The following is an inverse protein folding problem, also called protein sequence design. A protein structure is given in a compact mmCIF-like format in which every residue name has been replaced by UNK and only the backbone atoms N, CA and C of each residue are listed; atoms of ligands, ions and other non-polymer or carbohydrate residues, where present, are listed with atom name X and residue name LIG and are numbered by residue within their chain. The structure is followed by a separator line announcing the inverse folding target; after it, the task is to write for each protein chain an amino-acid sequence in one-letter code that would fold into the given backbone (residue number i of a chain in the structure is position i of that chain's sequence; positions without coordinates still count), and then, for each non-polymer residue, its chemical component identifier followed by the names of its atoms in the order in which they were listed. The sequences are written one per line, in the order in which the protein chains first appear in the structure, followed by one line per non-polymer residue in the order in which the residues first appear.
data_IF_154096126708
#
_entry.id   IF_154096126708
#
_cell.length_a   1.000
_cell.length_b   1.000
_cell.length_c   1.000
_cell.angle_alpha   90.00
_cell.angle_beta   90.00
_cell.angle_gamma   90.00
#
_symmetry.space_group_name_H-M   'P 1'
#
loop_
_entity.id
_entity.type
_entity.pdbx_description
1 polymer ?
#
# COMPACT_ATOMS: atom_id res chain seq x y z
N UNK A 1 51.70 23.32 32.46
CA UNK A 1 50.19 23.85 33.63
C UNK A 1 49.54 25.25 32.66
N UNK A 2 48.49 25.05 32.34
CA UNK A 2 47.92 26.23 32.21
C UNK A 2 47.56 26.17 30.24
N UNK A 3 46.50 26.22 30.09
CA UNK A 3 45.16 26.87 29.97
C UNK A 3 43.73 25.73 29.12
N UNK A 4 43.22 24.93 29.86
CA UNK A 4 41.74 24.66 29.09
C UNK A 4 40.84 24.80 29.76
N UNK A 5 40.54 26.14 30.45
CA UNK A 5 39.55 26.54 31.12
C UNK A 5 39.28 27.80 31.01
N UNK A 6 39.69 28.37 29.53
CA UNK A 6 39.89 29.87 29.19
C UNK A 6 38.38 29.27 27.97
N UNK A 7 38.46 28.61 27.19
CA UNK A 7 37.39 28.15 26.16
C UNK A 7 36.31 27.81 26.15
N UNK A 8 36.54 27.11 27.83
CA UNK A 8 34.98 26.39 28.42
C UNK A 8 33.87 27.38 28.74
N UNK A 9 34.89 28.54 29.53
CA UNK A 9 34.11 29.74 30.01
C UNK A 9 33.52 30.45 28.99
N UNK A 10 34.23 30.65 27.98
CA UNK A 10 33.59 31.20 26.51
C UNK A 10 32.25 30.57 25.85
N UNK A 11 32.71 29.10 25.70
CA UNK A 11 31.63 28.66 24.90
C UNK A 11 30.23 28.43 25.57
N UNK A 12 30.70 28.38 27.23
CA UNK A 12 28.92 28.78 28.65
C UNK A 12 28.66 29.87 28.62
N UNK A 13 29.61 31.27 28.36
CA UNK A 13 29.00 32.16 28.09
C UNK A 13 28.18 32.90 26.80
N UNK A 14 28.91 32.27 25.53
CA UNK A 14 28.03 32.43 24.25
C UNK A 14 26.87 31.75 24.18
N UNK A 15 26.75 30.38 24.88
CA UNK A 15 25.75 29.57 24.59
C UNK A 15 24.22 30.28 25.63
N UNK A 16 25.12 30.69 26.97
CA UNK A 16 24.10 31.20 27.80
C UNK A 16 23.36 32.52 27.21
N UNK A 17 24.21 33.94 27.20
CA UNK A 17 23.56 34.81 26.13
C UNK A 17 22.50 34.31 24.77
N UNK A 18 22.91 33.56 24.12
CA UNK A 18 21.96 32.91 23.04
C UNK A 18 20.36 32.56 23.71
N UNK A 19 20.54 32.05 24.70
CA UNK A 19 19.68 31.41 25.29
C UNK A 19 18.90 32.34 25.71
N UNK A 20 19.43 33.08 26.17
CA UNK A 20 19.18 34.61 27.26
C UNK A 20 18.04 35.54 26.05
N UNK A 21 18.85 35.52 24.74
CA UNK A 21 18.43 36.05 23.79
C UNK A 21 17.32 35.57 23.17
N UNK A 22 17.55 34.48 22.93
CA UNK A 22 16.19 33.89 22.40
C UNK A 22 14.98 33.81 23.48
N UNK A 23 14.91 33.67 24.89
CA UNK A 23 13.76 33.47 25.97
C UNK A 23 13.23 35.26 25.80
N UNK A 24 14.21 36.59 25.78
CA UNK A 24 13.48 37.89 25.46
C UNK A 24 12.86 37.90 24.17
N UNK A 25 13.64 37.28 23.15
CA UNK A 25 12.52 37.49 21.62
C UNK A 25 11.37 36.69 22.15
N UNK A 26 11.53 35.26 22.64
CA UNK A 26 10.01 34.90 22.63
C UNK A 26 9.23 35.43 23.58
N UNK A 27 9.75 36.16 24.52
CA UNK A 27 9.00 37.18 25.69
C UNK A 27 8.30 38.47 25.12
N UNK A 28 8.87 38.49 23.98
CA UNK A 28 8.53 39.85 23.38
C UNK A 28 7.59 39.92 21.67
N UNK A 29 7.04 38.56 21.83
CA UNK A 29 6.09 38.22 20.70
C UNK A 29 6.66 39.01 19.23
N UNK A 30 7.70 38.58 19.17
CA UNK A 30 8.63 39.29 17.27
C UNK A 30 8.53 37.78 16.62
N UNK A 31 7.93 37.64 15.82
CA UNK A 31 7.83 36.73 15.05
C UNK A 31 8.31 37.34 13.60
N UNK A 32 9.83 36.85 13.24
CA UNK A 32 10.04 37.06 11.95
C UNK A 32 9.44 36.28 10.60
N UNK A 33 9.13 37.26 9.61
CA UNK A 33 8.25 37.06 8.52
C UNK A 33 9.43 36.72 7.57
N UNK A 34 8.62 35.16 7.48
CA UNK A 34 9.57 34.61 6.24
C UNK A 34 8.39 34.42 4.79
N UNK A 35 8.45 34.95 4.04
CA UNK A 35 8.05 34.99 3.01
C UNK A 35 7.00 33.58 2.18
N UNK A 36 5.86 33.90 2.52
CA UNK A 36 5.10 32.73 1.99
C UNK A 36 4.94 32.49 0.54
N UNK A 37 5.22 31.85 -0.15
CA UNK A 37 4.63 31.38 -1.50
C UNK A 37 3.38 30.76 -1.21
N UNK A 38 3.13 31.98 -2.02
CA UNK A 38 0.90 31.72 -2.66
C UNK A 38 0.76 30.55 -2.88
N UNK A 39 0.49 29.15 -2.01
CA UNK A 39 -0.03 28.45 -1.94
C UNK A 39 -1.29 28.22 -1.56
N UNK A 40 -2.64 28.45 -2.51
CA UNK A 40 -4.07 29.02 -2.61
C UNK A 40 -4.41 28.04 -1.09
N UNK A 41 -4.38 28.40 -0.30
CA UNK A 41 -4.99 27.39 0.85
C UNK A 41 -6.89 28.16 0.98
N UNK A 42 -6.99 27.04 0.69
CA UNK A 42 -8.85 27.33 0.60
C UNK A 42 -8.99 27.16 2.16
N UNK A 43 -9.71 28.39 2.80
CA UNK A 43 -9.64 28.80 3.98
C UNK A 43 -10.88 28.06 4.61
N UNK A 44 -11.53 26.92 4.65
CA UNK A 44 -12.58 26.22 5.39
C UNK A 44 -13.33 26.74 6.32
N UNK A 45 -14.41 27.83 6.30
CA UNK A 45 -14.98 28.26 7.28
C UNK A 45 -16.21 26.82 7.58
N UNK A 46 -15.76 26.41 8.96
CA UNK A 46 -16.24 25.34 9.84
C UNK A 46 -18.17 25.76 9.81
N UNK A 47 -18.84 25.12 9.75
CA UNK A 47 -20.50 25.64 9.44
C UNK A 47 -20.65 24.03 9.96
N UNK A 48 -21.61 23.93 10.51
CA UNK A 48 -22.32 22.69 11.47
C UNK A 48 -22.50 21.46 10.42
N UNK A 49 -22.12 20.62 10.66
CA UNK A 49 -21.84 19.27 10.12
C UNK A 49 -22.77 18.40 9.63
N UNK A 50 -22.75 17.80 8.42
CA UNK A 50 -23.68 17.02 7.90
C UNK A 50 -23.57 16.80 6.12
N UNK A 51 -23.58 17.82 5.56
CA UNK A 51 -23.85 17.84 4.00
C UNK A 51 -22.85 18.16 3.59
N UNK A 52 -21.44 19.55 4.48
CA UNK A 52 -20.48 20.07 4.02
C UNK A 52 -19.39 18.78 3.74
N UNK A 53 -19.58 17.51 5.13
CA UNK A 53 -18.54 16.36 4.95
C UNK A 53 -18.46 15.73 4.14
N UNK A 54 -19.60 15.22 3.39
CA UNK A 54 -19.98 14.41 2.70
C UNK A 54 -19.32 15.13 1.05
N UNK A 55 -19.92 15.94 0.74
CA UNK A 55 -19.50 17.07 -0.29
C UNK A 55 -17.92 16.85 -0.91
N UNK A 56 -16.69 17.32 0.59
CA UNK A 56 -15.34 16.77 0.80
C UNK A 56 -14.74 15.64 0.01
N UNK A 57 -15.84 14.44 0.90
CA UNK A 57 -15.11 12.78 0.16
C UNK A 57 -15.38 12.79 -0.84
N UNK A 58 -16.55 13.75 -1.70
CA UNK A 58 -16.73 13.06 -3.17
C UNK A 58 -15.65 13.80 -4.01
N UNK A 59 -15.75 15.60 -3.62
CA UNK A 59 -14.62 16.41 -4.21
C UNK A 59 -12.88 15.28 -3.71
N UNK A 60 -12.47 15.00 -3.12
CA UNK A 60 -11.65 14.51 -2.82
C UNK A 60 -11.62 13.04 -4.00
N UNK A 61 -12.44 12.58 -3.91
CA UNK A 61 -12.76 11.12 -4.90
C UNK A 61 -12.58 11.06 -6.38
N UNK A 62 -13.68 12.59 -6.94
CA UNK A 62 -13.36 13.15 -8.33
C UNK A 62 -12.01 13.87 -8.47
N UNK A 63 -11.30 14.58 -7.37
CA UNK A 63 -9.94 14.82 -7.63
C UNK A 63 -8.83 13.76 -8.40
N UNK A 64 -9.36 12.52 -8.00
CA UNK A 64 -8.28 11.57 -7.70
C UNK A 64 -8.56 10.55 -8.75
N UNK A 65 -9.94 10.00 -9.40
CA UNK A 65 -10.54 9.46 -10.25
C UNK A 65 -9.72 9.06 -11.60
N UNK A 66 -9.22 10.08 -12.08
CA UNK A 66 -8.96 9.78 -13.18
C UNK A 66 -7.52 9.07 -13.37
N UNK A 67 -6.67 9.02 -11.98
CA UNK A 67 -5.50 8.52 -11.43
C UNK A 67 -5.70 6.94 -11.30
N UNK A 68 -6.51 6.80 -10.60
CA UNK A 68 -7.37 5.16 -10.11
C UNK A 68 -7.91 4.38 -11.02
N UNK A 69 -8.77 5.40 -11.86
CA UNK A 69 -8.90 4.23 -13.30
C UNK A 69 -7.74 4.20 -13.89
N UNK A 70 -6.88 4.77 -14.25
CA UNK A 70 -5.26 4.51 -14.64
C UNK A 70 -4.79 2.93 -14.31
N UNK A 71 -4.71 3.10 -12.79
CA UNK A 71 -3.92 2.27 -11.86
C UNK A 71 -5.20 0.74 -11.87
N UNK A 72 -6.35 0.73 -11.91
CA UNK A 72 -6.96 -0.20 -12.65
C UNK A 72 -7.02 -1.17 -14.02
N UNK A 73 -6.46 0.26 -14.81
CA UNK A 73 -6.39 -0.25 -15.89
C UNK A 73 -5.32 -0.77 -16.11
N UNK A 74 -3.57 -0.39 -15.65
CA UNK A 74 -2.61 -1.34 -15.16
C UNK A 74 -2.89 -2.36 -14.93
N UNK A 75 -3.40 -2.62 -14.14
CA UNK A 75 -3.92 -3.94 -12.71
C UNK A 75 -4.76 -4.89 -13.63
N UNK A 76 -5.23 -4.60 -14.91
CA UNK A 76 -6.47 -5.13 -15.38
C UNK A 76 -5.14 -5.69 -16.91
N UNK A 77 -3.90 -4.93 -17.15
CA UNK A 77 -3.38 -5.52 -17.90
C UNK A 77 -2.50 -6.49 -17.78
N UNK A 78 -1.77 -6.05 -16.43
CA UNK A 78 -1.07 -6.86 -15.68
C UNK A 78 -1.56 -8.62 -15.44
N UNK A 79 -2.47 -8.95 -14.82
CA UNK A 79 -3.44 -9.63 -14.83
C UNK A 79 -3.33 -10.64 -15.86
N UNK A 80 -4.00 -10.19 -16.68
CA UNK A 80 -4.11 -10.56 -18.30
C UNK A 80 -3.55 -10.88 -18.83
N UNK A 81 -1.58 -10.03 -18.77
CA UNK A 81 -1.03 -10.36 -20.17
C UNK A 81 0.47 -10.57 -19.39
N UNK A 82 0.83 -11.67 -20.12
CA UNK A 82 1.87 -12.69 -18.78
C UNK A 82 3.24 -12.07 -20.31
N UNK A 83 4.25 -11.90 -19.44
CA UNK A 83 5.50 -12.12 -19.88
C UNK A 83 5.41 -10.85 -21.09
N UNK A 84 5.25 -9.57 -20.81
CA UNK A 84 4.72 -8.58 -21.73
C UNK A 84 5.52 -7.34 -21.20
N UNK A 85 6.15 -6.29 -21.51
CA UNK A 85 6.60 -5.17 -21.19
C UNK A 85 5.20 -4.14 -20.88
N UNK A 86 5.24 -3.58 -19.92
CA UNK A 86 4.31 -2.77 -19.60
C UNK A 86 4.49 -1.17 -19.37
N UNK A 87 4.31 -0.49 -20.05
CA UNK A 87 4.12 0.91 -20.03
C UNK A 87 3.45 1.77 -19.61
N UNK A 88 3.99 2.87 -18.20
CA UNK A 88 2.74 3.78 -17.48
C UNK A 88 1.74 4.13 -18.29
N UNK A 89 2.30 4.48 -19.24
CA UNK A 89 1.21 4.82 -20.47
C UNK A 89 0.48 4.50 -21.16
N UNK A 90 0.54 3.31 -21.62
CA UNK A 90 -0.27 2.16 -22.12
C UNK A 90 -1.84 2.36 -21.81
N UNK A 91 -2.65 2.95 -23.09
CA UNK A 91 -4.30 3.24 -23.04
C UNK A 91 -4.82 2.14 -23.52
N UNK A 92 -4.08 0.64 -24.22
CA UNK A 92 -4.65 -0.18 -24.65
C UNK A 92 -3.67 -1.57 -24.65
N UNK A 93 -3.99 -2.78 -24.82
CA UNK A 93 -3.45 -4.05 -25.15
C UNK A 93 -2.56 -4.14 -26.08
N UNK A 94 -2.77 -3.02 -26.95
CA UNK A 94 -1.53 -2.42 -28.55
C UNK A 94 -0.34 -1.79 -28.26
N UNK A 95 -0.92 -1.18 -26.87
CA UNK A 95 0.93 -0.39 -26.26
C UNK A 95 1.59 -1.36 -25.67
N UNK A 96 1.23 -2.67 -25.08
CA UNK A 96 2.08 -4.05 -24.49
C UNK A 96 3.08 -3.86 -25.54
N UNK A 97 4.40 -4.36 -25.28
CA UNK A 97 5.28 -4.88 -25.82
C UNK A 97 5.71 -6.40 -25.82
N UNK A 98 5.85 -7.38 -26.18
CA UNK A 98 6.02 -8.53 -26.42
C UNK A 98 7.66 -8.98 -27.19
N UNK A 99 8.00 -10.27 -26.85
CA UNK A 99 9.10 -10.40 -27.39
C UNK A 99 9.28 -10.37 -28.79
N UNK A 100 8.49 -10.70 -29.67
CA UNK A 100 7.90 -10.51 -30.88
C UNK A 100 7.37 -8.83 -31.36
N UNK A 101 7.41 -8.41 -30.67
CA UNK A 101 7.04 -7.10 -31.01
C UNK A 101 8.58 -6.16 -32.01
N UNK A 102 7.77 -5.20 -32.86
CA UNK A 102 9.12 -4.56 -33.31
C UNK A 102 10.27 -4.52 -32.64
N UNK A 103 11.97 -4.19 -32.94
CA UNK A 103 12.69 -3.69 -32.12
C UNK A 103 12.68 -2.37 -32.13
N UNK A 104 12.04 -1.82 -33.11
CA UNK A 104 11.96 -0.39 -33.04
C UNK A 104 11.18 0.49 -32.15
N UNK A 105 9.84 -0.46 -31.96
CA UNK A 105 9.01 0.04 -30.82
C UNK A 105 9.60 -0.37 -29.57
N UNK A 106 10.11 -1.34 -29.49
CA UNK A 106 10.89 -1.74 -27.83
C UNK A 106 11.81 -0.71 -27.37
N UNK A 107 12.74 -0.94 -28.73
CA UNK A 107 13.78 0.19 -28.56
C UNK A 107 13.24 1.97 -28.41
N UNK A 108 12.68 2.15 -28.48
CA UNK A 108 11.69 3.42 -28.62
C UNK A 108 11.18 3.80 -27.10
N UNK A 109 10.53 2.94 -26.86
CA UNK A 109 10.34 2.63 -25.19
C UNK A 109 11.62 2.42 -24.21
N UNK A 110 12.59 1.88 -24.68
CA UNK A 110 13.91 1.08 -23.81
C UNK A 110 14.55 2.48 -23.43
N UNK A 111 14.64 3.42 -24.72
CA UNK A 111 15.63 4.71 -24.69
C UNK A 111 15.32 5.39 -23.98
N UNK A 112 13.86 5.76 -23.50
CA UNK A 112 13.47 6.62 -22.30
C UNK A 112 13.94 6.71 -20.67
N UNK A 113 14.75 5.07 -20.22
CA UNK A 113 15.58 5.16 -19.02
C UNK A 113 14.97 6.04 -18.20
N UNK A 114 13.68 5.17 -17.56
CA UNK A 114 13.92 5.94 -16.41
C UNK A 114 13.99 5.66 -14.82
N UNK A 115 14.16 6.40 -14.31
CA UNK A 115 15.13 6.15 -12.85
C UNK A 115 15.44 5.06 -12.06
N UNK A 116 14.09 4.53 -12.33
CA UNK A 116 13.47 2.92 -11.94
C UNK A 116 12.35 2.07 -12.57
N UNK A 117 13.13 0.73 -13.37
CA UNK A 117 12.26 0.15 -14.24
C UNK A 117 12.00 -0.74 -13.35
N UNK A 118 10.73 -1.35 -13.24
CA UNK A 118 10.11 -2.80 -11.99
C UNK A 118 10.09 -3.71 -12.84
N UNK A 119 11.33 -4.66 -12.16
CA UNK A 119 11.09 -5.90 -12.77
C UNK A 119 9.68 -6.73 -12.83
N UNK A 120 9.19 -7.07 -13.67
CA UNK A 120 7.91 -8.16 -13.64
C UNK A 120 8.24 -9.97 -13.58
N UNK A 121 8.13 -10.35 -12.72
CA UNK A 121 8.89 -12.13 -13.12
C UNK A 121 7.59 -12.73 -13.71
N UNK A 122 7.85 -14.15 -14.31
CA UNK A 122 7.00 -14.68 -14.75
C UNK A 122 5.93 -15.46 -14.15
N UNK A 123 4.97 -15.87 -14.52
CA UNK A 123 3.90 -16.17 -13.78
C UNK A 123 2.99 -16.08 -13.00
N UNK A 124 3.83 -15.10 -12.04
CA UNK A 124 2.95 -14.11 -10.68
C UNK A 124 2.04 -13.51 -11.36
N UNK A 125 0.79 -13.29 -11.10
CA UNK A 125 -0.06 -12.28 -12.13
C UNK A 125 -1.40 -12.67 -11.18
N UNK A 126 -1.13 -12.48 -9.58
CA UNK A 126 -2.59 -12.01 -8.60
C UNK A 126 -2.79 -10.76 -8.58
N UNK A 127 -3.72 -10.27 -7.76
CA UNK A 127 -4.47 -9.71 -7.04
C UNK A 127 -3.53 -8.72 -6.72
N UNK A 128 -3.01 -9.09 -5.78
CA UNK A 128 -1.84 -8.40 -4.53
C UNK A 128 -1.00 -7.87 -5.16
N UNK A 129 -0.08 -9.08 -6.29
CA UNK A 129 1.43 -8.88 -7.09
C UNK A 129 0.59 -7.50 -8.14
N UNK A 130 -0.11 -7.73 -8.88
CA UNK A 130 -0.56 -6.79 -9.49
C UNK A 130 -0.60 -5.48 -9.12
N UNK A 131 -1.16 -5.04 -7.71
CA UNK A 131 -1.47 -4.04 -7.09
C UNK A 131 -0.18 -3.40 -6.96
N UNK A 132 1.20 -4.07 -6.05
CA UNK A 132 2.35 -3.65 -5.88
C UNK A 132 2.90 -3.51 -7.04
N UNK A 133 2.64 -4.10 -8.33
CA UNK A 133 3.90 -3.63 -9.38
C UNK A 133 3.60 -2.50 -10.09
N UNK A 134 1.80 -2.28 -9.95
CA UNK A 134 1.45 -1.09 -11.16
C UNK A 134 1.13 0.27 -10.47
N UNK A 135 1.35 0.29 -8.96
CA UNK A 135 1.45 1.34 -8.13
C UNK A 135 2.72 1.67 -8.49
N UNK A 136 3.97 1.43 -8.83
CA UNK A 136 5.36 1.77 -8.94
C UNK A 136 5.08 2.23 -10.25
N UNK A 137 4.54 0.97 -11.30
CA UNK A 137 4.79 1.51 -12.55
C UNK A 137 4.13 3.62 -13.02
N UNK A 138 2.66 3.33 -12.61
CA UNK A 138 2.56 4.48 -12.63
C UNK A 138 3.04 5.52 -12.32
N UNK A 139 3.19 5.52 -10.84
CA UNK A 139 3.87 6.85 -10.06
C UNK A 139 5.22 7.18 -10.29
N UNK A 140 5.92 5.88 -10.80
CA UNK A 140 7.33 6.77 -11.45
C UNK A 140 7.26 7.05 -12.37
N UNK A 141 6.47 6.96 -13.06
CA UNK A 141 6.08 6.72 -14.87
C UNK A 141 7.17 6.15 -15.80
N UNK A 142 6.86 4.84 -15.14
CA UNK A 142 8.00 4.29 -15.63
C UNK A 142 6.92 2.42 -16.15
N UNK A 143 7.89 1.55 -16.53
CA UNK A 143 7.64 0.60 -16.84
C UNK A 143 7.77 -0.90 -16.20
N UNK A 144 6.75 -1.34 -16.37
CA UNK A 144 6.94 -3.00 -16.12
C UNK A 144 7.79 -3.76 -16.95
N UNK A 145 8.74 -4.37 -16.90
CA UNK A 145 9.29 -5.00 -17.59
C UNK A 145 9.73 -6.79 -17.28
N UNK A 146 9.58 -7.28 -17.99
CA UNK A 146 9.42 -9.15 -17.80
C UNK A 146 11.10 -9.60 -18.26
N UNK A 147 11.41 -10.64 -17.72
CA UNK A 147 12.88 -11.39 -17.94
C UNK A 147 13.49 -11.09 -19.41
N UNK A 148 13.09 -11.29 -20.20
CA UNK A 148 13.30 -11.14 -21.60
C UNK A 148 13.84 -9.93 -22.00
N UNK A 149 13.49 -8.83 -21.57
CA UNK A 149 14.04 -7.56 -22.03
C UNK A 149 15.68 -7.34 -21.45
N UNK A 150 15.40 -8.26 -20.39
CA UNK A 150 17.04 -7.89 -19.82
C UNK A 150 17.72 -8.91 -20.22
N UNK A 151 17.60 -10.08 -21.28
CA UNK A 151 18.35 -10.81 -21.82
C UNK A 151 18.50 -11.11 -23.85
N UNK A 152 17.37 -10.11 -24.13
CA UNK A 152 17.58 -9.64 -25.21
C UNK A 152 18.54 -8.59 -25.88
N UNK A 153 19.44 -8.96 -27.23
CA UNK A 153 19.92 -7.66 -27.64
C UNK A 153 19.06 -7.04 -28.91
N UNK A 154 18.75 -6.18 -28.88
CA UNK A 154 17.54 -4.76 -29.95
C UNK A 154 18.71 -4.62 -30.81
N UNK A 155 18.10 -4.82 -32.12
CA UNK A 155 18.44 -4.21 -33.25
C UNK A 155 18.02 -3.25 -33.61
N UNK A 156 18.69 -2.27 -34.30
CA UNK A 156 18.02 -0.89 -34.33
C UNK A 156 18.20 -0.64 -36.44
N UNK A 157 17.31 0.09 -36.79
CA UNK A 157 17.67 0.29 -37.87
C UNK A 157 18.39 0.44 -38.64
N UNK A 158 19.55 0.61 -38.18
CA UNK A 158 20.98 0.30 -39.13
C UNK A 158 21.94 -0.90 -38.79
N UNK A 159 21.09 -1.81 -38.25
CA UNK A 159 21.67 -3.03 -37.83
C UNK A 159 22.90 -3.00 -36.18
N UNK A 160 22.73 -1.89 -35.51
CA UNK A 160 23.38 -1.53 -34.66
C UNK A 160 22.70 -2.32 -33.61
N UNK A 161 23.11 -3.48 -32.45
CA UNK A 161 23.07 -4.12 -31.30
C UNK A 161 22.71 -3.30 -30.17
N UNK A 162 21.56 -3.37 -29.00
CA UNK A 162 22.18 -2.97 -28.00
C UNK A 162 21.36 -4.09 -27.12
N UNK A 163 21.94 -4.04 -25.35
CA UNK A 163 21.32 -4.78 -24.47
C UNK A 163 20.18 -4.02 -23.56
N UNK A 164 19.15 -3.90 -22.87
CA UNK A 164 19.17 -3.32 -21.77
C UNK A 164 20.14 -2.13 -21.01
N UNK A 165 21.13 -3.11 -20.62
CA UNK A 165 22.08 -2.79 -19.65
C UNK A 165 22.91 -1.42 -20.56
N UNK A 166 23.17 -1.73 -21.60
CA UNK A 166 23.93 -0.76 -22.50
C UNK A 166 22.97 0.37 -22.56
N UNK A 167 21.78 0.34 -23.20
CA UNK A 167 21.19 1.74 -23.30
C UNK A 167 21.00 2.06 -22.21
N UNK A 168 20.15 1.59 -20.63
CA UNK A 168 19.74 2.21 -19.56
C UNK A 168 20.93 1.75 -18.34
N UNK A 169 21.95 2.61 -18.52
CA UNK A 169 23.33 1.99 -17.50
C UNK A 169 22.87 2.64 -15.76
N UNK A 170 21.99 3.51 -15.94
CA UNK A 170 21.56 4.28 -14.60
C UNK A 170 20.64 4.08 -14.25
N UNK A 171 19.39 3.04 -14.92
CA UNK A 171 18.32 3.17 -14.77
C UNK A 171 18.64 1.89 -13.24
N UNK A 172 17.83 1.82 -12.17
CA UNK A 172 17.46 1.26 -11.00
C UNK A 172 16.64 0.00 -11.68
N UNK A 173 16.86 -1.01 -11.03
CA UNK A 173 15.89 -2.46 -10.94
C UNK A 173 15.16 -2.15 -9.55
N UNK A 174 13.53 -2.19 -9.52
CA UNK A 174 13.09 -2.56 -8.46
C UNK A 174 12.53 -3.95 -8.19
N UNK A 175 12.89 -4.78 -7.75
CA UNK A 175 12.64 -6.51 -7.71
C UNK A 175 11.53 -6.23 -6.38
N UNK A 176 10.30 -6.95 -6.80
CA UNK A 176 9.48 -6.88 -5.63
C UNK A 176 9.23 -8.60 -4.68
N UNK A 177 9.78 -8.28 -3.62
CA UNK A 177 9.67 -9.57 -2.63
C UNK A 177 10.71 -10.30 -3.27
N UNK A 178 10.41 -11.67 -3.05
CA UNK A 178 11.60 -12.97 -3.46
C UNK A 178 11.58 -13.16 -5.34
N UNK A 179 10.51 -12.54 -6.10
CA UNK A 179 10.39 -12.94 -7.51
C UNK A 179 11.59 -12.50 -8.55
N UNK A 180 12.96 -12.61 -8.11
CA UNK A 180 13.95 -12.45 -9.06
C UNK A 180 14.19 -12.64 -9.80
N UNK A 181 13.87 -14.41 -10.45
CA UNK A 181 14.02 -15.54 -11.23
C UNK A 181 15.73 -15.53 -11.31
N UNK A 182 16.70 -14.95 -10.43
CA UNK A 182 17.80 -15.22 -10.92
C UNK A 182 18.75 -13.85 -11.39
N UNK A 183 17.49 -12.76 -11.93
CA UNK A 183 18.14 -11.92 -13.00
C UNK A 183 19.62 -11.30 -12.56
N UNK A 184 19.19 -10.71 -10.73
CA UNK A 184 20.71 -10.02 -10.11
C UNK A 184 21.98 -10.94 -10.40
N UNK A 185 22.04 -11.61 -10.54
CA UNK A 185 22.66 -13.07 -11.17
C UNK A 185 22.99 -13.58 -12.09
N UNK A 186 22.54 -13.05 -13.46
CA UNK A 186 22.84 -13.14 -14.71
C UNK A 186 23.88 -12.43 -15.07
N UNK A 187 25.12 -13.48 -15.58
CA UNK A 187 26.29 -13.21 -16.03
C UNK A 187 26.71 -12.12 -16.44
N UNK A 188 25.96 -11.09 -16.99
CA UNK A 188 26.05 -10.02 -17.80
C UNK A 188 25.46 -8.60 -16.94
N UNK A 189 24.81 -9.39 -16.03
CA UNK A 189 24.28 -8.48 -14.74
C UNK A 189 25.34 -7.37 -14.25
N UNK A 190 25.31 -5.82 -14.20
CA UNK A 190 26.26 -4.94 -13.97
C UNK A 190 26.24 -5.02 -12.59
N UNK A 191 27.63 -5.17 -11.84
CA UNK A 191 28.18 -5.36 -10.78
C UNK A 191 28.05 -3.83 -10.14
N UNK A 192 27.86 -2.75 -10.99
CA UNK A 192 27.29 -1.54 -10.76
C UNK A 192 25.97 -1.15 -10.76
N UNK A 193 25.12 -2.29 -11.64
CA UNK A 193 23.83 -1.98 -11.56
C UNK A 193 23.00 -1.79 -10.45
N UNK A 194 22.13 -0.65 -10.05
CA UNK A 194 21.39 -0.22 -9.01
C UNK A 194 20.10 -0.97 -9.14
N UNK A 195 20.23 -1.67 -7.50
CA UNK A 195 19.07 -2.74 -7.06
C UNK A 195 18.31 -1.90 -6.03
N UNK A 196 16.76 -1.86 -6.00
CA UNK A 196 15.81 -1.68 -5.06
C UNK A 196 15.01 -2.80 -4.91
N UNK A 197 14.46 -2.87 -3.63
CA UNK A 197 13.72 -4.07 -3.06
C UNK A 197 12.33 -3.39 -2.45
N UNK A 198 11.36 -3.73 -2.92
CA UNK A 198 10.23 -3.65 -2.57
C UNK A 198 9.60 -5.05 -1.73
N UNK A 199 9.79 -4.99 -0.43
CA UNK A 199 9.74 -6.66 0.43
C UNK A 199 8.65 -6.76 0.82
N UNK A 200 7.96 -7.55 1.22
CA UNK A 200 6.71 -8.16 2.04
C UNK A 200 7.56 -8.90 3.31
N UNK A 201 7.55 -8.01 4.36
CA UNK A 201 8.68 -8.36 5.79
C UNK A 201 8.05 -9.33 6.69
N UNK A 202 7.12 -9.98 5.84
CA UNK A 202 5.86 -11.46 6.08
C UNK A 202 6.51 -12.60 6.04
N UNK A 203 7.50 -12.23 4.70
CA UNK A 203 7.61 -13.54 3.97
C UNK A 203 9.03 -13.99 4.21
N UNK A 204 9.37 -14.94 4.72
CA UNK A 204 10.23 -15.76 5.27
C UNK A 204 10.89 -16.53 4.23
N UNK A 205 10.69 -16.48 3.08
CA UNK A 205 11.58 -16.43 1.20
C UNK A 205 12.99 -15.39 0.98
N UNK A 206 12.13 -14.56 1.86
CA UNK A 206 13.61 -12.72 2.06
C UNK A 206 14.59 -13.23 2.73
N UNK A 207 15.58 -14.06 2.30
CA UNK A 207 16.49 -14.13 3.68
C UNK A 207 17.56 -12.64 3.70
N UNK A 208 18.76 -12.76 4.50
CA UNK A 208 19.86 -11.73 4.86
C UNK A 208 20.31 -11.17 3.28
N UNK A 209 20.69 -12.40 2.13
CA UNK A 209 21.16 -12.23 1.04
C UNK A 209 20.54 -11.37 -0.37
N UNK A 210 19.17 -11.49 -0.28
CA UNK A 210 18.86 -10.25 -0.81
C UNK A 210 18.74 -8.47 0.14
N UNK A 211 18.54 -8.35 1.27
CA UNK A 211 18.76 -7.05 2.06
C UNK A 211 20.39 -7.00 1.57
N UNK A 212 21.41 -7.72 1.67
CA UNK A 212 23.03 -7.22 1.53
C UNK A 212 22.98 -7.21 -0.21
N UNK A 213 22.43 -7.85 -1.02
CA UNK A 213 22.73 -7.39 -2.26
C UNK A 213 22.19 -6.04 -2.39
N UNK A 214 20.61 -4.96 -2.21
CA UNK A 214 20.60 -3.95 -2.58
C UNK A 214 20.97 -2.85 -2.16
N UNK A 215 20.74 -1.86 -3.01
CA UNK A 215 21.19 -0.63 -2.49
C UNK A 215 20.15 0.87 -2.08
N UNK A 216 18.78 0.24 -2.01
CA UNK A 216 17.59 0.92 -1.29
C UNK A 216 16.47 0.15 -1.02
N UNK A 217 15.98 -0.16 0.19
CA UNK A 217 14.86 -0.78 0.48
C UNK A 217 13.81 0.09 0.82
N UNK A 218 12.40 -0.67 0.10
CA UNK A 218 11.24 0.58 0.51
C UNK A 218 10.72 -0.03 1.19
N UNK A 219 9.96 0.49 2.21
CA UNK A 219 9.32 0.50 3.38
C UNK A 219 7.79 0.43 3.56
N UNK A 220 6.94 -0.37 3.09
CA UNK A 220 5.54 0.01 3.09
C UNK A 220 4.82 0.67 3.89
N UNK A 221 5.51 0.39 5.45
CA UNK A 221 4.70 0.50 6.83
C UNK A 221 5.87 0.80 8.01
N UNK A 222 5.50 1.38 8.87
CA UNK A 222 5.85 2.22 9.32
C UNK A 222 6.85 1.23 10.66
N UNK A 223 6.03 -0.38 10.91
CA UNK A 223 6.71 -1.50 11.23
C UNK A 223 7.72 -1.81 10.52
N UNK A 224 7.30 -2.00 8.97
CA UNK A 224 8.28 -2.56 8.17
C UNK A 224 10.05 -2.22 8.19
N UNK A 225 9.22 -0.50 8.32
CA UNK A 225 10.54 0.24 8.52
C UNK A 225 11.60 0.37 9.27
N UNK A 226 11.28 0.21 10.66
CA UNK A 226 11.43 -0.10 12.19
C UNK A 226 12.14 -1.60 11.46
N UNK A 227 11.39 -2.30 11.55
CA UNK A 227 12.23 -3.80 11.47
C UNK A 227 13.03 -4.22 10.52
N UNK A 228 13.41 -3.43 9.50
CA UNK A 228 14.25 -3.77 8.33
C UNK A 228 15.75 -2.55 8.86
N UNK A 229 15.36 -1.11 9.49
CA UNK A 229 16.57 -0.24 9.81
C UNK A 229 17.23 -1.28 11.32
N UNK A 230 16.51 -1.60 11.82
CA UNK A 230 17.03 -2.05 13.05
C UNK A 230 18.02 -3.51 12.37
N UNK A 231 17.15 -4.64 11.30
CA UNK A 231 17.72 -5.27 10.87
C UNK A 231 19.35 -5.09 10.61
N UNK A 232 19.22 -3.76 9.06
CA UNK A 232 20.26 -3.11 8.57
C UNK A 232 21.71 -2.70 9.86
N UNK A 233 20.98 -2.32 11.27
CA UNK A 233 22.26 -1.92 11.92
C UNK A 233 22.94 -3.26 12.50
N UNK A 234 22.22 -4.22 12.69
CA UNK A 234 22.51 -5.51 13.81
C UNK A 234 23.50 -6.50 12.64
N UNK A 235 23.02 -6.38 11.67
CA UNK A 235 23.68 -7.45 10.51
C UNK A 235 24.87 -6.44 9.44
N UNK A 236 24.86 -5.79 10.00
CA UNK A 236 26.30 -4.45 9.31
C UNK A 236 25.97 -4.71 7.60
N UNK A 237 25.04 -3.83 7.08
CA UNK A 237 24.90 -4.73 5.95
C UNK A 237 25.96 -3.86 4.59
N UNK A 238 26.84 -4.76 3.84
CA UNK A 238 28.10 -4.49 3.47
C UNK A 238 27.65 -3.82 2.43
N UNK A 239 26.43 -3.41 1.73
CA UNK A 239 26.22 -1.93 0.74
C UNK A 239 25.62 -0.99 1.65
N UNK A 240 25.40 -0.88 2.60
CA UNK A 240 24.97 0.46 3.48
C UNK A 240 23.80 0.78 2.66
N UNK A 241 22.45 -0.22 2.23
CA UNK A 241 21.49 -0.24 1.87
C UNK A 241 20.63 1.04 2.36
N UNK A 242 19.81 1.92 1.80
CA UNK A 242 19.35 2.75 2.37
C UNK A 242 18.14 2.60 2.82
N UNK A 243 17.05 2.75 3.55
CA UNK A 243 16.10 2.29 3.86
C UNK A 243 14.67 3.37 3.84
N UNK A 244 13.94 3.65 2.38
CA UNK A 244 12.65 4.64 2.43
C UNK A 244 11.72 4.18 2.79
N UNK A 245 10.79 4.97 3.72
CA UNK A 245 9.97 4.77 4.42
C UNK A 245 8.83 4.93 3.33
N UNK A 246 8.06 4.44 2.65
CA UNK A 246 7.44 5.00 1.63
C UNK A 246 5.94 5.16 1.45
N UNK A 247 5.40 4.47 2.79
CA UNK A 247 4.21 3.96 3.09
C UNK A 247 3.65 3.04 1.78
N UNK A 248 2.28 3.01 1.62
CA UNK A 248 1.94 2.46 0.28
C UNK A 248 0.47 2.59 -0.29
N UNK A 249 0.37 2.61 -1.49
CA UNK A 249 -0.94 2.55 -1.77
C UNK A 249 -1.15 1.34 -2.48
N UNK A 250 -3.29 1.45 -3.22
CA UNK A 250 -3.68 0.62 -4.10
C UNK A 250 -5.11 1.30 -4.81
N UNK A 251 -5.39 0.37 -5.41
CA UNK A 251 -6.41 0.85 -6.29
C UNK A 251 -7.90 1.55 -5.25
N UNK A 252 -8.99 2.38 -6.30
CA UNK A 252 -10.00 1.93 -5.54
C UNK A 252 -10.92 1.75 -6.86
N UNK A 253 -11.59 0.52 -6.52
CA UNK A 253 -12.67 -0.22 -7.51
C UNK A 253 -13.54 0.47 -7.61
N UNK A 254 -14.54 1.32 -6.72
CA UNK A 254 -15.50 1.96 -6.46
C UNK A 254 -15.55 3.35 -7.42
N UNK A 255 -14.09 3.63 -8.10
CA UNK A 255 -13.99 5.07 -9.39
C UNK A 255 -14.82 4.07 -10.33
N UNK A 256 -14.74 2.68 -10.88
CA UNK A 256 -15.54 2.43 -11.76
C UNK A 256 -17.13 2.79 -11.73
N UNK A 257 -17.87 2.80 -10.44
CA UNK A 257 -19.56 2.79 -10.56
C UNK A 257 -19.44 4.33 -10.68
N UNK A 258 -18.16 4.98 -9.96
CA UNK A 258 -18.25 6.60 -10.08
C UNK A 258 -18.08 7.29 -11.49
N UNK A 259 -17.42 6.17 -12.27
CA UNK A 259 -17.42 6.58 -14.02
C UNK A 259 -18.27 6.04 -15.02
N UNK A 260 -19.25 5.08 -14.06
CA UNK A 260 -20.21 4.50 -15.19
C UNK A 260 -21.21 4.45 -14.76
N UNK A 261 -21.76 5.59 -13.90
CA UNK A 261 -23.22 5.83 -13.55
C UNK A 261 -22.85 7.84 -13.41
N UNK A 262 -23.80 8.40 -13.34
CA UNK A 262 -23.36 9.74 -13.27
C UNK A 262 -24.37 10.26 -11.63
N UNK A 263 -25.09 9.58 -10.86
CA UNK A 263 -25.66 9.26 -9.72
C UNK A 263 -25.43 8.18 -8.78
N UNK A 264 -24.70 8.07 -7.83
CA UNK A 264 -24.48 7.14 -6.66
C UNK A 264 -24.78 7.32 -5.52
N UNK A 265 -25.84 6.14 -5.21
CA UNK A 265 -26.61 6.88 -4.11
C UNK A 265 -25.34 6.65 -2.28
N UNK A 266 -25.23 7.56 -1.94
CA UNK A 266 -25.01 7.56 -0.79
C UNK A 266 -24.76 6.14 0.10
N UNK A 267 -23.83 5.91 0.98
CA UNK A 267 -23.69 5.09 1.51
C UNK A 267 -24.88 5.06 2.66
N UNK A 268 -25.86 4.49 3.65
CA UNK A 268 -26.39 4.76 4.88
C UNK A 268 -26.20 3.93 5.65
N UNK A 269 -25.41 4.27 6.93
CA UNK A 269 -25.14 3.85 7.76
C UNK A 269 -25.79 3.97 9.14
N UNK A 270 -26.92 4.26 8.50
CA UNK A 270 -28.22 3.69 8.82
C UNK A 270 -28.29 2.18 9.04
N UNK A 271 -28.14 1.53 8.24
CA UNK A 271 -28.82 0.32 7.58
C UNK A 271 -27.04 -0.46 7.29
N UNK A 272 -26.81 -1.08 8.13
CA UNK A 272 -25.53 -1.93 8.41
C UNK A 272 -25.58 -3.12 7.50
N UNK A 273 -24.65 -3.14 6.40
CA UNK A 273 -23.82 -4.48 5.92
C UNK A 273 -22.39 -4.73 6.09
N UNK A 274 -22.09 -5.75 6.58
CA UNK A 274 -20.50 -6.15 6.68
C UNK A 274 -20.26 -6.98 5.50
N UNK A 275 -19.11 -6.67 4.92
CA UNK A 275 -18.12 -7.01 3.89
C UNK A 275 -17.06 -7.60 4.77
N UNK A 276 -16.49 -9.30 4.60
CA UNK A 276 -15.67 -9.45 4.48
C UNK A 276 -14.93 -10.51 3.51
N UNK A 277 -13.58 -10.15 2.79
CA UNK A 277 -12.82 -10.75 1.63
C UNK A 277 -11.50 -11.35 2.14
N UNK A 278 -11.36 -12.45 2.12
CA UNK A 278 -10.08 -12.86 2.35
C UNK A 278 -9.54 -13.69 0.87
N UNK A 279 -10.59 -13.97 0.10
CA UNK A 279 -9.81 -14.74 -1.30
C UNK A 279 -9.20 -16.18 -0.60
N UNK A 280 -7.76 -16.21 -1.25
CA UNK A 280 -7.36 -17.38 -0.66
C UNK A 280 -6.79 -17.27 0.70
N UNK A 281 -6.80 -16.24 1.11
CA UNK A 281 -5.31 -15.94 2.04
C UNK A 281 -6.12 -16.23 3.38
N UNK A 282 -5.36 -17.58 4.33
CA UNK A 282 -5.94 -18.38 4.99
C UNK A 282 -6.06 -17.20 6.75
N UNK A 283 -4.95 -15.95 6.38
CA UNK A 283 -4.51 -15.15 7.29
C UNK A 283 -5.39 -13.78 7.36
N UNK A 284 -6.29 -13.96 7.25
CA UNK A 284 -7.43 -13.19 7.20
C UNK A 284 -8.52 -13.48 8.05
N UNK A 285 -8.17 -14.46 8.65
CA UNK A 285 -9.53 -15.11 9.69
C UNK A 285 -10.98 -15.12 9.45
N UNK A 286 -10.97 -15.20 8.16
CA UNK A 286 -12.17 -15.70 7.48
C UNK A 286 -13.17 -17.03 8.30
N UNK A 287 -12.65 -17.52 9.25
CA UNK A 287 -13.52 -18.82 9.53
C UNK A 287 -13.56 -18.06 11.11
N UNK A 288 -12.77 -17.32 11.59
CA UNK A 288 -13.09 -16.58 13.05
C UNK A 288 -14.45 -15.33 12.95
N UNK A 289 -14.48 -14.99 11.78
CA UNK A 289 -15.72 -14.11 11.26
C UNK A 289 -16.78 -15.00 11.09
N UNK A 290 -16.79 -16.66 10.34
CA UNK A 290 -18.54 -16.70 10.82
C UNK A 290 -18.21 -17.21 11.97
N UNK A 291 -17.05 -17.77 12.88
CA UNK A 291 -17.67 -18.38 14.33
C UNK A 291 -18.34 -17.20 14.87
N UNK A 292 -17.67 -15.96 14.70
CA UNK A 292 -18.33 -14.70 15.56
C UNK A 292 -19.82 -14.96 15.40
N UNK A 293 -20.38 -14.79 13.59
CA UNK A 293 -21.72 -14.66 12.96
C UNK A 293 -22.72 -16.23 13.51
N UNK A 294 -21.93 -17.18 13.67
CA UNK A 294 -22.80 -18.19 14.28
C UNK A 294 -23.84 -17.95 15.51
N UNK A 295 -23.17 -17.33 16.45
CA UNK A 295 -23.90 -16.96 17.96
C UNK A 295 -24.54 -16.12 17.87
N UNK A 296 -24.24 -15.07 16.95
CA UNK A 296 -25.30 -13.32 16.63
C UNK A 296 -26.53 -13.26 15.85
N UNK A 297 -27.13 -14.07 15.69
CA UNK A 297 -28.29 -14.16 14.55
C UNK A 297 -28.54 -12.80 14.42
N UNK A 298 -28.75 -11.32 15.84
CA UNK A 298 -29.18 -10.10 15.83
C UNK A 298 -27.98 -9.20 14.74
N UNK A 299 -26.53 -9.93 14.68
CA UNK A 299 -26.32 -9.00 13.33
C UNK A 299 -26.20 -8.37 12.39
N UNK A 300 -25.79 -7.63 11.59
CA UNK A 300 -26.26 -7.35 10.21
C UNK A 300 -26.09 -8.56 9.38
N UNK A 301 -26.07 -8.18 8.32
CA UNK A 301 -25.68 -9.54 7.00
C UNK A 301 -24.48 -9.31 6.99
N UNK A 302 -23.78 -10.31 7.06
CA UNK A 302 -22.44 -10.55 6.85
C UNK A 302 -22.47 -10.99 5.32
N UNK A 303 -21.70 -10.78 4.17
CA UNK A 303 -21.95 -10.73 2.96
C UNK A 303 -19.90 -11.12 2.76
N UNK A 304 -19.46 -12.64 2.88
CA UNK A 304 -18.30 -13.42 3.55
C UNK A 304 -17.67 -13.54 2.00
N UNK A 305 -16.71 -13.13 1.24
CA UNK A 305 -16.35 -13.31 -0.30
C UNK A 305 -15.04 -14.38 0.57
N UNK A 306 -14.73 -15.74 0.05
CA UNK A 306 -13.82 -16.30 0.06
C UNK A 306 -13.47 -17.53 -0.65
N UNK A 307 -12.44 -18.04 -0.86
CA UNK A 307 -11.78 -19.11 -2.10
C UNK A 307 -10.62 -19.78 -1.28
N UNK A 308 -10.93 -19.81 0.46
CA UNK A 308 -9.38 -20.93 0.57
C UNK A 308 -10.41 -21.99 1.26
N UNK A 309 -9.99 -23.06 1.41
CA UNK A 309 -10.49 -24.37 1.35
C UNK A 309 -10.93 -24.63 3.60
N UNK A 310 -9.84 -23.58 4.20
CA UNK A 310 -10.48 -23.78 5.82
C UNK A 310 -11.60 -23.08 5.94
N UNK A 311 -11.50 -21.97 5.44
CA UNK A 311 -12.94 -21.12 5.41
C UNK A 311 -14.43 -21.95 5.30
N UNK A 312 -13.89 -22.67 3.97
CA UNK A 312 -14.83 -23.67 3.63
C UNK A 312 -15.49 -24.61 4.22
N UNK A 313 -14.41 -24.95 4.60
CA UNK A 313 -14.67 -26.43 5.95
C UNK A 313 -15.45 -25.52 7.35
N UNK A 314 -14.76 -24.70 7.89
CA UNK A 314 -15.47 -24.18 8.77
C UNK A 314 -16.94 -23.58 8.13
N UNK A 315 -17.25 -23.15 7.43
CA UNK A 315 -18.56 -23.05 6.68
C UNK A 315 -19.68 -24.56 6.86
N UNK A 316 -18.83 -25.17 6.28
CA UNK A 316 -19.85 -26.44 6.24
C UNK A 316 -19.57 -27.26 7.48
N UNK A 317 -19.05 -26.63 8.74
CA UNK A 317 -18.82 -27.58 9.93
C UNK A 317 -20.00 -27.05 10.74
N UNK A 318 -19.77 -25.31 10.52
CA UNK A 318 -21.07 -25.08 11.66
C UNK A 318 -22.44 -25.21 11.20
N UNK A 319 -22.95 -25.22 9.76
CA UNK A 319 -23.99 -25.14 9.67
C UNK A 319 -24.93 -26.08 8.77
N UNK A 320 -23.58 -26.86 7.89
CA UNK A 320 -23.76 -28.09 6.82
C UNK A 320 -24.34 -27.58 5.36
N UNK A 321 -24.02 -26.36 5.04
CA UNK A 321 -24.60 -25.72 3.63
C UNK A 321 -25.97 -24.77 4.60
N UNK A 322 -26.82 -24.84 5.45
CA UNK A 322 -27.81 -24.22 5.82
C UNK A 322 -26.98 -22.68 6.94
N UNK A 323 -26.90 -21.67 6.76
CA UNK A 323 -26.60 -20.70 7.31
C UNK A 323 -27.47 -20.15 7.91
N UNK A 324 -27.70 -19.20 8.88
CA UNK A 324 -28.62 -18.60 9.45
C UNK A 324 -28.84 -17.36 8.48
N UNK A 325 -30.13 -16.57 8.15
CA UNK A 325 -30.73 -15.85 7.15
C UNK A 325 -29.54 -14.29 6.96
N UNK A 326 -28.83 -14.16 8.12
CA UNK A 326 -27.52 -13.27 8.51
C UNK A 326 -26.22 -13.18 8.25
N UNK A 327 -26.10 -14.64 7.33
CA UNK A 327 -24.76 -15.41 6.99
C UNK A 327 -24.85 -15.52 5.43
N UNK A 328 -24.31 -14.76 4.56
CA UNK A 328 -24.60 -14.97 2.83
C UNK A 328 -22.60 -15.06 2.81
N UNK A 329 -22.65 -16.19 2.82
CA UNK A 329 -21.36 -16.90 1.86
C UNK A 329 -20.90 -17.48 0.52
N UNK A 330 -19.81 -16.47 0.29
CA UNK A 330 -19.47 -16.54 -1.27
C UNK A 330 -18.48 -17.63 -1.89
N UNK A 331 -18.68 -18.75 -1.79
CA UNK A 331 -17.52 -19.87 -2.14
C UNK A 331 -16.45 -19.58 -3.98
N UNK A 332 -15.37 -19.55 -3.71
CA UNK A 332 -15.18 -19.78 -5.22
C UNK A 332 -16.01 -18.30 -6.35
N UNK A 333 -16.59 -18.15 -5.95
CA UNK A 333 -17.13 -16.92 -7.06
C UNK A 333 -16.75 -16.18 -7.64
N UNK A 334 -16.30 -16.41 -8.93
CA UNK A 334 -15.46 -15.08 -9.89
C UNK A 334 -16.67 -13.66 -9.60
N UNK A 335 -15.83 -12.89 -9.16
CA UNK A 335 -16.29 -11.65 -9.13
C UNK A 335 -15.70 -10.68 -9.88
N UNK A 336 -16.68 -10.10 -10.81
CA UNK A 336 -16.19 -9.12 -11.91
C UNK A 336 -15.53 -7.65 -11.48
N UNK A 337 -15.09 -7.27 -11.95
CA UNK A 337 -14.21 -6.37 -11.58
C UNK A 337 -14.92 -4.55 -11.24
N UNK A 338 -16.62 -4.81 -11.72
CA UNK A 338 -17.79 -4.35 -11.53
C UNK A 338 -18.26 -4.93 -10.62
N UNK A 339 -18.61 -5.76 -10.01
CA UNK A 339 -19.34 -6.70 -9.42
C UNK A 339 -18.69 -6.17 -7.97
N UNK A 340 -16.92 -6.39 -8.17
CA UNK A 340 -16.34 -6.06 -7.03
C UNK A 340 -16.41 -4.68 -6.27
N UNK A 341 -16.47 -3.29 -7.17
CA UNK A 341 -17.03 -2.20 -7.26
C UNK A 341 -18.38 -1.92 -6.37
N UNK A 342 -19.26 -2.40 -7.06
CA UNK A 342 -20.45 -2.69 -6.52
C UNK A 342 -20.81 -3.07 -5.12
N UNK A 343 -19.79 -4.27 -4.59
CA UNK A 343 -19.80 -4.59 -3.29
C UNK A 343 -18.91 -3.76 -2.36
N UNK A 344 -17.61 -3.25 -2.88
CA UNK A 344 -17.25 -1.92 -2.24
C UNK A 344 -18.06 -0.89 -2.25
N UNK A 345 -18.86 -0.91 -3.15
CA UNK A 345 -19.93 0.25 -2.52
C UNK A 345 -21.19 -0.02 -1.65
N UNK A 346 -21.25 -0.74 -2.00
CA UNK A 346 -22.54 -0.94 -1.18
C UNK A 346 -22.08 -1.28 0.34
N UNK A 347 -21.00 -1.89 0.59
CA UNK A 347 -20.67 -2.13 1.78
C UNK A 347 -20.33 -0.77 3.13
N UNK A 348 -21.06 -0.68 3.98
CA UNK A 348 -20.84 0.51 4.98
C UNK A 348 -19.80 -0.25 6.07
N UNK A 349 -19.78 -1.17 6.30
CA UNK A 349 -18.56 -2.12 7.19
C UNK A 349 -17.95 -3.06 6.38
N UNK A 350 -16.42 -2.68 6.67
CA UNK A 350 -15.85 -4.18 6.05
C UNK A 350 -15.06 -4.28 6.85
N UNK A 351 -14.69 -5.44 7.41
CA UNK A 351 -13.82 -6.36 8.24
C UNK A 351 -12.77 -6.83 8.10
N UNK A 352 -11.31 -6.32 8.27
CA UNK A 352 -10.62 -6.79 8.26
C UNK A 352 -9.34 -7.75 9.31
N UNK A 353 -9.83 -8.58 9.60
CA UNK A 353 -9.47 -9.05 10.95
C UNK A 353 -8.18 -10.33 10.44
N UNK A 354 -7.68 -9.19 9.79
CA UNK A 354 -6.03 -10.04 9.57
C UNK A 354 -4.99 -10.41 11.07
N UNK A 355 -4.56 -11.56 10.52
CA UNK A 355 -3.64 -12.24 11.71
C UNK A 355 -2.00 -11.47 10.94
N UNK A 356 -2.04 -11.62 9.98
CA UNK A 356 -0.67 -10.65 9.46
C UNK A 356 -1.15 -10.11 8.03
N UNK A 357 -0.06 -9.22 7.95
CA UNK A 357 -0.51 -8.37 6.42
C UNK A 357 1.26 -7.73 6.14
N UNK A 358 1.40 -7.83 4.81
CA UNK A 358 2.55 -7.05 4.24
C UNK A 358 2.75 -5.88 4.30
N UNK A 359 0.96 -5.71 3.62
CA UNK A 359 0.68 -3.91 3.82
C UNK A 359 -0.91 -4.06 4.15
N UNK A 360 -1.50 -4.65 3.51
CA UNK A 360 -3.03 -4.35 3.81
C UNK A 360 -3.58 -3.65 3.33
N UNK A 361 -3.80 -4.56 1.38
CA UNK A 361 -4.55 -3.77 0.21
C UNK A 361 -5.97 -3.61 0.56
N UNK A 362 -6.73 -4.98 0.71
CA UNK A 362 -7.87 -4.96 1.26
C UNK A 362 -8.40 -3.79 2.48
N UNK A 363 -7.57 -3.38 3.67
CA UNK A 363 -7.86 -2.63 4.33
C UNK A 363 -7.87 -1.04 3.80
N UNK A 364 -6.90 -0.98 2.94
CA UNK A 364 -6.71 -0.01 2.34
C UNK A 364 -7.55 0.68 0.94
N UNK A 365 -8.54 -0.39 0.22
CA UNK A 365 -9.22 -0.75 -0.68
C UNK A 365 -10.23 -0.37 -0.37
N UNK A 366 -10.59 -0.71 1.21
CA UNK A 366 -11.84 -0.29 2.20
C UNK A 366 -12.03 1.13 2.56
N UNK A 367 -10.75 1.61 3.08
CA UNK A 367 -11.24 3.26 3.26
C UNK A 367 -11.47 4.01 1.91
N UNK A 368 -10.73 3.85 1.07
CA UNK A 368 -10.82 4.28 -0.61
C UNK A 368 -11.93 4.39 -0.49
N UNK A 369 -13.03 3.27 -0.22
CA UNK A 369 -14.39 2.73 -1.22
C UNK A 369 -15.57 3.39 0.24
N UNK A 370 -14.64 4.22 1.06
CA UNK A 370 -15.56 4.98 1.89
C UNK A 370 -16.41 4.17 2.87
N UNK A 371 -15.78 2.95 3.47
CA UNK A 371 -16.75 1.97 4.75
C UNK A 371 -15.83 2.75 6.04
N UNK A 372 -16.87 1.89 6.78
CA UNK A 372 -16.40 2.20 8.00
C UNK A 372 -15.37 0.94 8.59
N UNK A 373 -14.42 0.81 8.41
CA UNK A 373 -13.22 0.03 8.25
C UNK A 373 -12.92 -0.34 9.85
N UNK A 374 -12.82 -1.61 9.91
CA UNK A 374 -12.45 -2.24 11.06
C UNK A 374 -11.22 -3.48 10.67
N UNK A 375 -10.31 -3.50 11.45
CA UNK A 375 -9.31 -3.94 11.86
C UNK A 375 -8.25 -4.82 12.80
N UNK A 376 -7.54 -5.45 12.83
CA UNK A 376 -6.74 -5.72 14.10
C UNK A 376 -6.01 -4.47 14.47
N UNK A 377 -5.93 -4.70 16.25
CA UNK A 377 -5.09 -3.34 16.62
C UNK A 377 -3.67 -4.48 16.46
N UNK A 378 -2.64 -4.29 15.38
CA UNK A 378 -1.09 -4.70 15.90
C UNK A 378 -1.14 -4.37 14.08
N UNK A 379 0.39 -4.21 14.09
CA UNK A 379 1.23 -3.72 12.91
C UNK A 379 1.32 -5.10 11.65
N UNK A 380 0.86 -4.53 10.43
CA UNK A 380 0.91 -2.88 10.00
C UNK A 380 -0.34 -2.64 10.01
N UNK A 381 -1.23 -3.34 10.56
CA UNK A 381 -2.81 -3.25 10.29
C UNK A 381 -3.50 -1.69 10.85
N UNK A 382 -3.18 -1.51 12.16
CA UNK A 382 -3.31 -0.61 12.91
C UNK A 382 -2.68 0.77 12.50
N UNK A 383 -1.99 0.84 11.73
CA UNK A 383 -1.66 1.50 10.81
C UNK A 383 -2.65 2.77 9.80
N UNK A 384 -3.05 1.87 9.49
CA UNK A 384 -4.50 2.38 8.51
C UNK A 384 -5.02 3.26 8.98
N UNK A 385 -6.04 3.09 10.42
CA UNK A 385 -7.16 3.50 10.90
C UNK A 385 -6.97 3.57 12.81
N UNK A 386 -7.89 4.91 12.72
CA UNK A 386 -7.46 5.35 14.31
C UNK A 386 -8.89 5.19 14.86
N UNK A 387 -9.27 5.76 16.13
CA UNK A 387 -10.15 5.99 16.56
C UNK A 387 -11.16 7.12 16.10
N UNK A 388 -10.67 7.84 15.58
CA UNK A 388 -11.25 8.75 14.57
C UNK A 388 -11.69 8.46 12.90
N UNK A 389 -10.92 7.13 12.47
CA UNK A 389 -11.20 7.01 10.97
C UNK A 389 -11.58 5.55 11.01
N UNK A 390 -11.78 4.59 11.70
CA UNK A 390 -11.81 3.24 11.89
C UNK A 390 -11.97 2.63 13.48
N UNK A 391 -12.61 1.16 13.53
CA UNK A 391 -12.33 0.64 14.51
C UNK A 391 -11.41 -0.39 14.80
N UNK A 392 -10.80 -0.62 16.01
CA UNK A 392 -9.93 -1.52 15.88
C UNK A 392 -9.88 -2.73 16.42
N UNK A 393 -9.87 -3.70 16.14
CA UNK A 393 -10.19 -5.13 17.24
C UNK A 393 -8.81 -5.35 18.56
N UNK A 394 -9.29 -5.06 19.50
CA UNK A 394 -8.80 -5.01 20.68
C UNK A 394 -8.22 -6.18 21.19
N UNK A 395 -7.16 -6.30 22.28
CA UNK A 395 -7.32 -7.40 22.98
C UNK A 395 -6.20 -8.68 21.96
N UNK A 396 -5.43 -7.94 20.95
CA UNK A 396 -4.37 -9.30 20.39
C UNK A 396 -3.00 -9.72 21.17
N UNK A 397 -2.91 -10.48 20.35
CA UNK A 397 -1.56 -11.30 21.56
C UNK A 397 -1.01 -11.61 19.81
N UNK A 398 0.84 -11.60 20.28
CA UNK A 398 1.47 -11.98 19.15
C UNK A 398 1.97 -13.31 19.29
N UNK A 399 1.78 -14.06 18.30
CA UNK A 399 2.58 -15.47 17.86
C UNK A 399 4.23 -15.20 18.31
N UNK A 400 4.23 -16.27 18.89
CA UNK A 400 6.05 -16.52 18.86
C UNK A 400 5.87 -17.33 18.10
N UNK A 401 6.82 -16.18 16.76
CA UNK A 401 7.15 -16.33 15.79
C UNK A 401 8.48 -16.27 15.71
N UNK A 402 9.31 -16.69 14.55
CA UNK A 402 10.68 -15.96 13.94
C UNK A 402 10.51 -15.56 12.46
N UNK A 403 10.66 -14.18 11.87
CA UNK A 403 10.80 -14.43 10.90
C UNK A 403 12.03 -13.45 11.17
N UNK A 404 12.66 -13.03 9.56
CA UNK A 404 13.78 -12.74 8.54
C UNK A 404 13.85 -11.49 9.20
N UNK A 405 13.38 -10.43 9.53
CA UNK A 405 12.98 -9.33 9.91
C UNK A 405 12.18 -9.13 11.46
N UNK A 406 12.59 -9.62 12.31
CA UNK A 406 11.98 -9.67 13.72
C UNK A 406 11.16 -10.69 14.51
N UNK A 407 10.39 -10.30 14.87
CA UNK A 407 10.03 -11.44 16.15
C UNK A 407 8.59 -11.25 16.03
N UNK A 408 7.21 -11.81 15.76
CA UNK A 408 6.21 -11.36 16.08
C UNK A 408 5.27 -10.78 15.12
N UNK A 409 5.52 -11.67 13.77
CA UNK A 409 4.91 -10.87 12.62
C UNK A 409 3.26 -11.44 12.68
N UNK A 410 2.97 -12.57 13.19
CA UNK A 410 1.63 -13.06 13.05
C UNK A 410 1.09 -12.76 14.65
N UNK A 411 -0.67 -12.55 14.67
CA UNK A 411 -1.01 -12.04 15.95
C UNK A 411 -2.14 -13.03 15.64
N UNK A 412 -2.43 -13.54 17.08
CA UNK A 412 -3.76 -14.20 17.38
C UNK A 412 -4.89 -13.46 17.51
N UNK A 413 -5.87 -13.21 17.08
CA UNK A 413 -7.00 -12.51 16.64
C UNK A 413 -8.17 -12.89 17.42
N UNK A 414 -8.87 -13.19 18.95
CA UNK A 414 -9.91 -14.02 18.97
C UNK A 414 -10.99 -13.32 18.43
N UNK A 415 -12.41 -15.25 18.57
CA UNK A 415 -13.27 -14.74 17.96
C UNK A 415 -14.10 -13.76 18.73
N UNK A 416 -14.03 -13.09 19.99
CA UNK A 416 -14.70 -12.93 20.89
C UNK A 416 -14.53 -11.04 20.41
N UNK A 417 -13.03 -10.91 20.43
CA UNK A 417 -12.55 -9.52 20.15
C UNK A 417 -13.54 -9.16 18.43
N UNK A 418 -13.72 -9.88 17.84
CA UNK A 418 -14.11 -9.79 16.69
C UNK A 418 -15.72 -9.18 16.62
N UNK A 419 -16.58 -10.17 17.49
CA UNK A 419 -17.61 -9.59 17.60
C UNK A 419 -17.92 -8.72 19.04
N UNK A 420 -16.97 -8.34 19.55
CA UNK A 420 -16.80 -7.18 20.57
C UNK A 420 -16.81 -6.07 19.80
N UNK A 421 -16.25 -5.90 18.90
CA UNK A 421 -16.00 -4.58 17.23
C UNK A 421 -17.25 -4.64 17.20
N UNK A 422 -17.79 -5.47 16.80
CA UNK A 422 -18.95 -5.19 15.52
C UNK A 422 -19.85 -4.53 16.43
N UNK A 423 -20.32 -5.64 17.98
CA UNK A 423 -21.15 -5.05 19.06
C UNK A 423 -21.11 -3.03 19.25
N UNK A 424 -19.85 -2.66 19.11
CA UNK A 424 -19.43 -1.44 19.79
C UNK A 424 -19.90 -0.88 18.40
N UNK A 425 -19.98 -1.39 16.93
CA UNK A 425 -20.46 -0.78 15.92
C UNK A 425 -21.96 -0.69 15.78
N UNK A 426 -22.59 -1.77 16.07
CA UNK A 426 -24.11 -1.30 15.94
C UNK A 426 -24.46 -0.41 17.60
N UNK A 427 -23.90 -0.65 18.35
CA UNK A 427 -24.29 0.85 19.27
C UNK A 427 -23.81 2.52 19.09
N UNK A 428 -22.91 2.31 18.13
CA UNK A 428 -22.55 3.86 17.45
C UNK A 428 -23.34 4.18 16.78
N UNK A 429 -23.56 5.51 17.14
CA UNK A 429 -24.49 6.80 16.61
C UNK A 429 -24.29 6.48 14.89
N UNK A 430 -25.15 6.22 13.95
CA UNK A 430 -25.01 6.66 12.11
C UNK A 430 -24.11 7.62 11.73
N UNK A 431 -24.37 8.58 12.01
CA UNK A 431 -23.41 9.65 12.06
C UNK A 431 -21.61 9.81 12.36
N UNK A 432 -21.78 8.69 13.26
CA UNK A 432 -20.74 9.05 14.06
C UNK A 432 -19.55 7.66 12.92
N UNK A 433 -20.26 6.89 12.94
CA UNK A 433 -19.65 5.81 11.35
C UNK A 433 -19.84 6.81 10.54
N UNK A 434 -20.60 7.49 9.97
CA UNK A 434 -20.31 8.39 8.41
C UNK A 434 -19.19 9.08 8.55
N UNK A 435 -18.85 9.88 9.94
CA UNK A 435 -17.95 10.30 10.26
C UNK A 435 -17.06 9.83 10.36
N UNK A 436 -16.00 8.74 10.74
CA UNK A 436 -15.05 8.01 11.14
C UNK A 436 -15.06 7.44 9.16
N UNK A 437 -15.68 6.92 8.70
CA UNK A 437 -15.52 6.32 7.26
C UNK A 437 -15.12 7.46 6.41
N UNK A 438 -15.93 8.63 6.27
CA UNK A 438 -15.28 9.28 5.62
C UNK A 438 -13.95 10.26 5.87
N UNK A 439 -13.36 9.79 7.71
CA UNK A 439 -12.08 10.60 8.11
C UNK A 439 -11.01 9.52 7.30
N UNK A 440 -11.39 7.73 7.40
CA UNK A 440 -10.98 6.70 6.34
C UNK A 440 -10.15 7.00 5.13
N UNK A 441 -11.35 7.92 4.68
CA UNK A 441 -10.83 8.27 2.92
C UNK A 441 -10.01 9.30 3.11
N UNK A 442 -10.24 9.68 3.82
CA UNK A 442 -9.54 11.46 4.25
C UNK A 442 -7.75 10.51 4.54
N UNK A 443 -7.80 9.71 5.06
CA UNK A 443 -6.41 8.88 5.38
C UNK A 443 -5.93 8.12 4.27
N UNK A 444 -6.71 7.85 3.38
CA UNK A 444 -6.35 7.06 2.30
C UNK A 444 -5.68 8.02 1.13
N UNK A 445 -6.23 9.26 0.52
CA UNK A 445 -5.56 10.20 0.04
C UNK A 445 -4.51 10.76 0.72
N UNK A 446 -4.55 10.97 1.70
CA UNK A 446 -2.94 11.51 2.26
C UNK A 446 -2.24 10.48 2.06
N UNK A 447 -2.39 9.33 2.26
CA UNK A 447 -1.45 7.90 2.29
C UNK A 447 -0.89 8.23 0.47
N UNK A 448 -1.92 7.85 -0.17
CA UNK A 448 -1.95 8.40 -1.82
C UNK A 448 -0.98 9.23 -2.02
N UNK A 449 -1.25 10.51 -1.38
CA UNK A 449 -0.13 12.03 -1.80
C UNK A 449 0.82 11.37 -1.03
N UNK A 450 1.48 10.73 0.05
CA UNK A 450 2.65 10.70 0.75
C UNK A 450 3.60 9.74 -0.15
N UNK A 451 2.90 8.22 -0.79
CA UNK A 451 3.39 7.38 -1.56
C UNK A 451 4.37 8.19 -2.82
N UNK A 452 3.47 9.13 -3.17
CA UNK A 452 3.46 9.95 -4.73
C UNK A 452 4.62 10.45 -4.62
N UNK A 453 4.68 11.46 -3.50
CA UNK A 453 6.17 12.30 -2.68
C UNK A 453 7.48 11.17 -2.61
N UNK A 454 7.19 10.08 -2.23
CA UNK A 454 8.14 8.80 -2.14
C UNK A 454 8.72 8.57 -3.60
N UNK A 455 7.83 8.18 -4.16
CA UNK A 455 8.37 7.86 -5.54
C UNK A 455 9.21 9.34 -6.23
N UNK A 456 8.60 10.29 -6.14
CA UNK A 456 9.89 11.19 -6.41
C UNK A 456 11.28 11.39 -5.49
N UNK A 457 10.94 11.25 -4.21
CA UNK A 457 12.60 10.61 -3.41
C UNK A 457 13.13 9.83 -3.60
N UNK A 458 12.61 8.60 -4.25
CA UNK A 458 13.00 7.31 -5.17
C UNK A 458 13.87 7.74 -5.99
N UNK A 459 13.36 8.95 -6.82
CA UNK A 459 13.70 8.78 -8.39
C UNK A 459 15.25 9.84 -7.90
N UNK A 460 15.07 10.68 -6.80
CA UNK A 460 16.01 11.68 -6.81
C UNK A 460 17.44 10.83 -5.90
N UNK A 461 17.00 9.69 -5.07
CA UNK A 461 17.98 8.73 -4.51
C UNK A 461 18.82 7.93 -5.34
N UNK A 462 18.11 7.30 -6.78
CA UNK A 462 18.83 6.75 -7.41
C UNK A 462 19.58 7.78 -8.78
N UNK A 463 19.44 8.73 -8.60
CA UNK A 463 20.41 9.33 -9.68
C UNK A 463 21.53 10.40 -8.96
N UNK A 464 21.32 10.66 -7.33
CA UNK A 464 22.27 11.30 -6.47
C UNK A 464 23.52 10.56 -6.56
N UNK A 465 23.64 9.26 -6.48
CA UNK A 465 24.49 8.21 -6.09
C UNK A 465 25.03 7.50 -7.77
#
# INVERSE_FOLDING_TARGET
MATSDAWTKWAFLALAVITLVHLLLEARGVSWTAQTVHATYVRSGVAPHGILAAADIDALHAAHDAELLRLIELNVYCRKEDDVLIPWHARSARDLLRRDSPHSAILAELRKCPAVDIYLNTGVRDHGYCEDAMVYTLHLQSRAIPKWVLETTFIDENGAGSTYFELCPRSAILFMNHYWEGVHEMPFFPSTKKIVLMPNVEMGELTPAHYHRVDIVLAKSRDAFNRIWAYNQDNNNPRGAKVLYTQHTTSDATVLMRNATTHMTPKDFGQLSVVHANGKSPFKNAGRMLNCWKDHPEFPVLHQYSSDDWSNGTFNDLWHGSPPPNVDFHFGQYVSSMGFASILHDATIIVCPSAMEGFGHYINQARAAGALVVTTDAPPMDEFVDDDSGVLIHGITPWADKATMGQNIVFEVPIRAICEAIEDIMAMDPRERARRAGNGVRRYFKQLQFFKQSMQTLQAMVQLN
#
